data_IF_269924634280
#
_entry.id   IF_269924634280
#
_cell.length_a   1.000
_cell.length_b   1.000
_cell.length_c   1.000
_cell.angle_alpha   90.00
_cell.angle_beta   90.00
_cell.angle_gamma   90.00
#
_symmetry.space_group_name_H-M   'P 1'
#
loop_
_entity.id
_entity.type
_entity.pdbx_description
1 polymer ?
#
# COMPACT_ATOMS: atom_id res chain seq x y z
N UNK A 1 0.14 22.58 11.74
CA UNK A 1 -0.55 21.94 10.75
C UNK A 1 0.94 21.59 10.08
N UNK A 2 0.97 19.90 10.24
CA UNK A 2 2.17 19.54 9.56
C UNK A 2 2.30 19.50 8.02
N UNK A 3 3.72 19.92 7.67
CA UNK A 3 4.58 20.24 6.55
C UNK A 3 4.50 19.00 5.27
N UNK A 4 4.92 18.00 5.48
CA UNK A 4 5.37 16.83 5.33
C UNK A 4 4.29 16.40 4.21
N UNK A 5 5.24 15.60 3.09
CA UNK A 5 4.27 14.95 2.26
C UNK A 5 3.61 13.83 2.16
N UNK A 6 1.95 14.08 2.08
CA UNK A 6 1.38 12.85 2.44
C UNK A 6 1.77 11.94 1.10
N UNK A 7 2.13 10.74 1.78
CA UNK A 7 3.07 9.35 1.03
C UNK A 7 1.25 8.88 0.51
N UNK A 8 1.06 8.14 -0.50
CA UNK A 8 0.07 6.96 -1.13
C UNK A 8 0.68 6.10 -1.53
N UNK A 9 0.13 4.94 -1.54
CA UNK A 9 -0.15 3.46 -2.07
C UNK A 9 -0.95 2.72 -2.43
N UNK A 10 -1.14 1.91 -3.56
CA UNK A 10 -2.00 1.34 -3.78
C UNK A 10 -1.61 -0.10 -4.26
N UNK A 11 -2.29 -1.63 -3.74
CA UNK A 11 -1.93 -2.72 -4.21
C UNK A 11 -3.36 -3.51 -4.24
N UNK A 12 -3.54 -4.32 -5.52
CA UNK A 12 -4.24 -5.08 -5.92
C UNK A 12 -4.60 -6.33 -4.87
N UNK A 13 -5.81 -6.40 -3.77
CA UNK A 13 -6.12 -7.42 -3.27
C UNK A 13 -6.51 -8.60 -3.75
N UNK A 14 -7.04 -8.46 -4.71
CA UNK A 14 -7.59 -9.70 -5.75
C UNK A 14 -6.78 -10.09 -6.49
N UNK A 15 -6.79 -11.67 -7.09
CA UNK A 15 -5.77 -11.98 -8.32
C UNK A 15 -6.57 -11.31 -9.70
N UNK A 16 -6.11 -11.26 -10.59
CA UNK A 16 -6.30 -11.12 -12.51
C UNK A 16 -8.00 -11.81 -12.53
N UNK A 17 -8.07 -13.13 -12.73
CA UNK A 17 -8.73 -13.44 -12.55
C UNK A 17 -9.94 -13.12 -12.00
N UNK A 18 -10.35 -12.44 -11.02
CA UNK A 18 -11.43 -11.99 -9.80
C UNK A 18 -12.15 -11.34 -10.32
N UNK A 19 -13.40 -10.97 -10.31
CA UNK A 19 -14.49 -9.54 -10.50
C UNK A 19 -13.86 -8.93 -9.77
N UNK A 20 -13.64 -9.26 -8.41
CA UNK A 20 -12.88 -8.22 -8.05
C UNK A 20 -12.02 -7.64 -8.48
N UNK A 21 -11.35 -7.77 -9.05
CA UNK A 21 -9.92 -7.53 -9.73
C UNK A 21 -9.24 -5.56 -9.77
N UNK A 22 -10.23 -5.35 -9.69
CA UNK A 22 -10.74 -3.63 -10.04
C UNK A 22 -10.81 -3.01 -8.29
N UNK A 23 -11.30 -3.58 -7.20
CA UNK A 23 -11.51 -3.32 -5.63
C UNK A 23 -10.24 -3.77 -5.27
N UNK A 24 -9.60 -2.47 -5.18
CA UNK A 24 -7.84 -2.48 -4.88
C UNK A 24 -7.65 -2.31 -3.55
N UNK A 25 -6.77 -1.82 -2.27
CA UNK A 25 -6.53 -1.19 -1.32
C UNK A 25 -5.76 -0.14 -1.83
N UNK A 26 -6.45 1.08 -0.67
CA UNK A 26 -5.63 2.58 -1.15
C UNK A 26 -4.98 3.04 0.28
N UNK A 27 -3.79 3.03 0.72
CA UNK A 27 -3.17 3.93 2.01
C UNK A 27 -2.53 4.75 1.76
N UNK A 28 -2.97 6.12 2.22
CA UNK A 28 -2.32 7.38 2.66
C UNK A 28 -2.10 7.25 4.11
N UNK A 29 -0.58 8.11 4.05
CA UNK A 29 -0.08 8.56 5.43
C UNK A 29 0.80 9.28 5.85
N UNK A 30 1.33 10.15 6.51
CA UNK A 30 2.39 11.30 6.99
C UNK A 30 3.55 10.43 8.11
N UNK A 31 4.82 10.66 7.71
CA UNK A 31 5.55 9.98 8.26
C UNK A 31 5.62 10.39 9.42
N UNK A 32 5.67 12.02 9.61
CA UNK A 32 5.83 13.45 10.92
C UNK A 32 4.79 13.43 11.88
N UNK A 33 3.42 12.71 11.33
CA UNK A 33 1.88 12.82 11.73
C UNK A 33 2.27 11.78 12.52
N UNK A 34 2.42 10.54 12.22
CA UNK A 34 2.65 8.76 12.53
C UNK A 34 0.95 8.53 12.51
N UNK A 35 0.30 9.09 11.34
CA UNK A 35 -1.50 9.24 11.12
C UNK A 35 -1.32 8.24 9.76
N UNK A 36 -2.03 7.74 9.60
CA UNK A 36 -2.42 7.05 8.20
C UNK A 36 -3.72 6.28 7.98
N UNK A 37 -4.73 6.25 6.85
CA UNK A 37 -6.01 6.04 6.63
C UNK A 37 -5.39 4.76 5.64
N UNK A 38 -6.12 3.72 5.64
CA UNK A 38 -6.50 3.12 4.46
C UNK A 38 -8.36 2.97 4.06
N UNK A 39 -8.06 2.61 2.74
CA UNK A 39 -9.52 2.53 1.93
C UNK A 39 -9.90 1.54 0.80
N UNK A 40 -10.82 1.20 0.77
CA UNK A 40 -11.31 0.57 -0.61
C UNK A 40 -10.93 1.52 -1.57
N UNK A 41 -10.62 1.19 -2.88
CA UNK A 41 -10.39 1.81 -4.33
C UNK A 41 -10.85 1.16 -5.22
N UNK A 42 -11.17 2.32 -6.37
CA UNK A 42 -11.25 1.40 -7.43
C UNK A 42 -10.67 1.89 -8.17
N UNK A 43 -9.43 0.77 -9.00
CA UNK A 43 -8.28 0.81 -9.68
C UNK A 43 -8.24 0.30 -10.67
N UNK A 44 -8.36 1.11 -12.62
CA UNK A 44 -8.52 0.41 -13.26
C UNK A 44 -7.95 -1.11 -14.00
N UNK A 45 -8.12 -2.17 -14.34
CA UNK A 45 -7.90 -3.16 -14.50
C UNK A 45 -6.47 -3.17 -15.45
N UNK A 46 -6.45 -2.54 -16.56
CA UNK A 46 -5.12 -2.20 -17.21
C UNK A 46 -4.16 -1.16 -16.93
N UNK A 47 -4.41 -0.38 -15.48
CA UNK A 47 -3.75 0.23 -14.49
C UNK A 47 -2.55 -0.76 -13.57
N UNK A 48 -0.93 -0.57 -14.31
CA UNK A 48 -0.48 -1.14 -13.30
C UNK A 48 -0.01 -0.23 -12.32
N UNK A 49 0.01 -1.30 -11.14
CA UNK A 49 0.51 -0.71 -9.54
C UNK A 49 2.06 -1.36 -9.24
N UNK A 50 2.75 -0.31 -8.85
CA UNK A 50 3.95 -0.35 -8.16
C UNK A 50 3.64 -1.53 -7.46
N UNK A 51 4.51 -2.85 -7.09
CA UNK A 51 4.54 -3.58 -6.29
C UNK A 51 5.62 -3.12 -5.10
N UNK A 52 5.53 -2.45 -4.27
CA UNK A 52 6.34 -1.88 -3.48
C UNK A 52 6.61 -2.94 -2.10
N UNK A 53 6.16 -4.45 -2.03
CA UNK A 53 6.21 -5.74 -1.36
C UNK A 53 6.91 -6.45 -2.12
N UNK A 54 6.87 -6.38 -3.49
CA UNK A 54 7.87 -7.44 -4.43
C UNK A 54 9.04 -7.66 -4.25
N UNK A 55 9.99 -7.37 -3.21
CA UNK A 55 11.26 -7.95 -2.63
C UNK A 55 11.16 -8.38 -1.14
N UNK A 56 9.73 -8.93 -0.85
CA UNK A 56 9.20 -9.39 0.05
C UNK A 56 8.99 -11.22 0.33
N UNK A 57 9.97 -11.78 0.68
CA UNK A 57 9.15 -13.27 0.77
C UNK A 57 7.72 -13.42 0.84
N UNK A 58 6.59 -14.58 0.53
CA UNK A 58 5.26 -14.71 -0.01
C UNK A 58 4.82 -14.59 1.65
N UNK A 59 5.45 -15.39 2.78
CA UNK A 59 5.06 -15.28 4.24
C UNK A 59 4.99 -14.12 4.89
N UNK A 60 6.01 -13.32 4.56
CA UNK A 60 6.60 -11.90 5.14
C UNK A 60 5.95 -11.27 4.40
N UNK A 61 5.39 -11.40 3.21
CA UNK A 61 4.03 -10.28 2.49
C UNK A 61 2.49 -10.45 3.42
N UNK A 62 2.01 -11.56 3.36
CA UNK A 62 0.95 -12.07 4.11
C UNK A 62 0.79 -11.59 5.33
N UNK A 63 2.30 -11.74 5.80
CA UNK A 63 2.25 -10.79 7.87
C UNK A 63 1.82 -9.78 7.68
N UNK A 64 2.60 -9.01 6.81
CA UNK A 64 2.31 -7.06 6.65
C UNK A 64 1.01 -6.99 6.23
N UNK A 65 0.94 -7.47 4.93
CA UNK A 65 -0.69 -7.36 4.52
C UNK A 65 -1.92 -7.45 4.95
N UNK A 66 -2.16 -8.87 6.52
CA UNK A 66 -2.58 -8.44 7.80
C UNK A 66 -2.69 -7.62 8.61
N UNK A 67 -2.00 -6.71 8.54
CA UNK A 67 -2.10 -5.99 9.79
C UNK A 67 -1.52 -3.98 9.13
N UNK A 68 -2.82 -3.51 8.94
CA UNK A 68 -2.01 -2.11 7.96
C UNK A 68 -1.77 -1.29 8.90
N UNK A 69 -1.26 -1.40 10.14
CA UNK A 69 -0.42 -0.72 10.81
C UNK A 69 1.30 -0.52 10.41
N UNK A 70 1.34 -2.07 10.10
CA UNK A 70 2.83 -2.96 9.63
C UNK A 70 2.91 -2.72 8.85
N UNK A 71 1.72 -2.47 7.57
CA UNK A 71 1.87 -2.37 6.22
C UNK A 71 2.60 -0.82 6.11
N UNK A 72 2.01 0.21 6.59
CA UNK A 72 2.51 1.53 6.81
C UNK A 72 3.68 1.16 7.26
N UNK A 73 4.17 1.05 8.42
CA UNK A 73 5.50 0.75 8.94
C UNK A 73 6.75 0.07 7.87
N UNK A 74 6.42 -0.65 7.52
CA UNK A 74 7.15 -0.73 6.28
C UNK A 74 7.13 0.06 5.33
N UNK A 75 6.13 0.27 4.67
CA UNK A 75 6.43 1.72 3.49
C UNK A 75 7.06 2.67 3.95
N UNK A 76 6.68 3.15 5.34
CA UNK A 76 7.66 4.62 5.28
C UNK A 76 9.02 4.05 5.26
N UNK A 77 9.48 3.06 6.43
CA UNK A 77 10.72 3.06 6.07
C UNK A 77 11.55 2.72 5.06
N UNK A 78 10.88 1.92 3.65
CA UNK A 78 11.09 1.49 2.45
C UNK A 78 10.46 2.38 1.56
N UNK A 79 10.26 3.85 1.94
CA UNK A 79 9.79 4.69 0.93
C UNK A 79 10.97 5.48 0.50
N UNK A 80 11.50 6.24 1.16
CA UNK A 80 12.65 6.95 1.03
C UNK A 80 13.77 5.97 -0.11
N UNK A 81 13.48 4.93 -0.74
CA UNK A 81 14.43 3.94 -1.93
C UNK A 81 13.55 4.52 -2.99
N UNK A 82 12.81 5.00 -2.93
CA UNK A 82 11.68 5.47 -4.04
C UNK A 82 11.93 6.72 -4.80
N UNK A 83 12.49 7.51 -4.29
CA UNK A 83 13.01 9.00 -4.00
C UNK A 83 13.97 9.33 -5.26
#
# INVERSE_FOLDING_TARGET
MCREPVRSYQYRFHPPESTGFERCIGFSWCSGCRIYSGAMVHVARRRVLIDALASLPADDRDQVLRKEAALVDYLDSHWLDQG
#
